data_IF_363318076356
#
_entry.id   IF_363318076356
#
_cell.length_a   1.000
_cell.length_b   1.000
_cell.length_c   1.000
_cell.angle_alpha   90.00
_cell.angle_beta   90.00
_cell.angle_gamma   90.00
#
_symmetry.space_group_name_H-M   'P 1'
#
loop_
_entity.id
_entity.type
_entity.pdbx_description
1 polymer ?
#
# COMPACT_ATOMS: atom_id res chain seq x y z
N UNK A 1 -3.65 4.82 16.79
CA UNK A 1 -2.26 3.66 15.94
C UNK A 1 -3.11 3.75 14.63
N UNK A 2 -1.88 3.44 14.25
CA UNK A 2 -2.14 3.64 12.71
C UNK A 2 -2.92 2.24 11.68
N UNK A 3 -1.38 1.14 12.22
CA UNK A 3 -2.25 -0.11 12.01
C UNK A 3 -2.31 -0.99 13.64
N UNK A 4 -3.14 -1.22 13.61
CA UNK A 4 -3.52 -2.11 14.61
C UNK A 4 -3.65 -3.47 14.48
N UNK A 5 -2.61 -3.72 15.49
CA UNK A 5 -2.19 -5.78 15.44
C UNK A 5 -2.74 -5.83 16.98
N UNK A 6 -3.69 -7.06 16.71
CA UNK A 6 -4.13 -7.52 17.81
C UNK A 6 -3.72 -9.18 18.07
N UNK A 7 -2.79 -9.40 18.85
CA UNK A 7 -2.69 -11.29 19.15
C UNK A 7 -3.85 -11.42 19.57
N UNK A 8 -4.20 -12.57 19.15
CA UNK A 8 -5.35 -13.63 20.32
C UNK A 8 -4.78 -15.02 19.96
N UNK A 9 -3.50 -14.72 20.27
CA UNK A 9 -3.19 -16.31 20.59
C UNK A 9 -3.49 -17.52 18.91
N UNK A 10 -3.05 -18.41 19.06
CA UNK A 10 -3.16 -19.75 18.31
C UNK A 10 -3.24 -19.18 16.80
N UNK A 11 -1.97 -18.58 16.73
CA UNK A 11 -1.24 -18.13 15.54
C UNK A 11 -3.00 -17.05 14.85
N UNK A 12 -3.28 -16.61 15.60
CA UNK A 12 -4.37 -15.67 15.00
C UNK A 12 -4.15 -14.28 15.22
N UNK A 13 -4.64 -13.05 14.35
CA UNK A 13 -4.49 -12.07 14.15
C UNK A 13 -5.43 -11.07 13.74
N UNK A 14 -5.79 -10.13 14.45
CA UNK A 14 -6.74 -9.05 13.84
C UNK A 14 -5.30 -7.41 12.96
N UNK A 15 -5.90 -6.79 11.97
CA UNK A 15 -5.03 -5.85 11.71
C UNK A 15 -6.36 -5.06 11.41
N UNK A 16 -5.97 -3.28 11.22
CA UNK A 16 -6.67 -2.92 10.93
C UNK A 16 -5.92 -1.86 10.60
N UNK A 17 -6.59 -0.91 9.55
CA UNK A 17 -5.48 0.12 8.50
C UNK A 17 -6.24 1.31 8.75
N UNK A 18 -5.74 2.09 9.17
CA UNK A 18 -6.61 3.59 9.61
C UNK A 18 -5.74 4.89 8.90
N UNK A 19 -6.09 5.00 7.46
CA UNK A 19 -5.38 6.81 7.32
C UNK A 19 -5.52 7.76 8.14
N UNK A 20 -6.37 7.71 8.93
CA UNK A 20 -7.20 9.36 9.16
C UNK A 20 -7.45 8.85 10.84
N UNK A 21 -6.00 8.21 11.75
CA UNK A 21 -6.26 8.21 13.07
C UNK A 21 -7.03 9.51 13.45
N UNK A 22 -7.94 9.84 14.94
CA UNK A 22 -8.14 10.58 15.57
C UNK A 22 -7.64 11.45 16.08
N UNK A 23 -5.68 11.37 16.34
CA UNK A 23 -4.98 12.39 16.82
C UNK A 23 -4.08 12.48 15.92
N UNK A 24 -4.68 12.44 14.30
CA UNK A 24 -3.79 13.96 13.71
C UNK A 24 -2.17 13.04 13.35
N UNK A 25 -1.82 11.52 13.60
CA UNK A 25 -0.34 11.10 13.80
C UNK A 25 -0.12 10.82 12.02
N UNK A 26 0.96 10.43 11.75
CA UNK A 26 1.26 10.01 10.41
C UNK A 26 0.82 8.65 10.60
N UNK A 27 0.76 8.36 8.85
CA UNK A 27 -0.19 7.10 8.45
C UNK A 27 0.30 5.87 8.62
N UNK A 28 0.08 4.69 7.49
CA UNK A 28 0.29 3.42 7.78
C UNK A 28 2.13 3.71 7.62
N UNK A 29 2.59 4.45 6.40
CA UNK A 29 4.32 4.38 5.91
C UNK A 29 5.09 5.65 7.33
N UNK A 30 4.38 6.14 7.69
CA UNK A 30 5.19 7.44 9.21
C UNK A 30 4.55 8.54 8.47
N UNK A 31 3.79 8.99 6.88
CA UNK A 31 3.24 10.22 6.69
C UNK A 31 1.80 10.24 7.21
N UNK A 32 1.50 11.89 7.80
CA UNK A 32 0.34 12.04 7.76
C UNK A 32 -0.69 11.68 6.66
N UNK A 33 -1.97 11.31 6.64
CA UNK A 33 -3.13 11.53 5.21
C UNK A 33 -3.35 10.18 4.28
N UNK A 34 -4.09 10.01 3.42
CA UNK A 34 -4.00 8.56 2.56
C UNK A 34 -3.39 8.79 0.98
N UNK A 35 -2.55 7.45 0.48
CA UNK A 35 -2.35 8.18 -0.20
C UNK A 35 -1.22 9.00 -0.83
N UNK A 36 0.04 9.62 -0.14
CA UNK A 36 0.81 10.69 -0.22
C UNK A 36 1.38 9.97 -1.49
N UNK A 37 1.99 11.33 -2.56
CA UNK A 37 2.91 11.65 -3.63
C UNK A 37 3.82 12.52 -3.44
N UNK A 38 4.63 12.30 -2.97
CA UNK A 38 6.13 13.55 -3.32
C UNK A 38 6.26 14.50 -4.58
N UNK A 39 6.57 15.43 -4.94
CA UNK A 39 6.71 15.72 -6.27
C UNK A 39 5.29 16.19 -7.50
N UNK A 40 4.28 16.37 -6.41
CA UNK A 40 3.33 16.53 -7.22
C UNK A 40 2.91 18.25 -7.79
N UNK A 41 2.76 18.19 -8.80
CA UNK A 41 1.90 19.45 -9.60
C UNK A 41 0.77 19.79 -9.32
N UNK A 42 0.40 20.98 -9.16
CA UNK A 42 -0.90 21.39 -9.28
C UNK A 42 -1.58 21.70 -11.12
N UNK A 43 -0.92 21.69 -12.25
CA UNK A 43 -1.09 21.54 -13.11
C UNK A 43 -0.32 19.90 -14.07
N UNK A 44 -0.08 18.86 -13.37
CA UNK A 44 -0.30 17.62 -13.79
C UNK A 44 -1.72 16.91 -13.27
N UNK A 45 -1.70 16.21 -14.23
CA UNK A 45 -3.16 14.95 -13.98
C UNK A 45 -2.51 13.68 -13.60
N UNK A 46 -4.04 13.17 -12.51
CA UNK A 46 -3.47 12.25 -11.82
C UNK A 46 -4.38 10.89 -12.03
N UNK A 47 -3.82 9.35 -12.15
CA UNK A 47 -4.75 8.86 -12.24
C UNK A 47 -4.43 7.26 -11.83
N UNK A 48 -5.56 6.61 -11.71
CA UNK A 48 -4.68 5.02 -11.68
C UNK A 48 -4.35 4.80 -10.00
N UNK A 49 -4.83 5.36 -9.43
CA UNK A 49 -3.85 5.38 -7.73
C UNK A 49 -4.81 4.06 -6.71
N UNK A 50 -3.68 3.54 -6.24
CA UNK A 50 -3.90 2.02 -5.85
C UNK A 50 -3.24 1.61 -4.09
N UNK A 51 -3.18 1.26 -3.47
CA UNK A 51 -3.04 0.61 -2.36
C UNK A 51 -2.96 -0.80 -2.65
N UNK A 52 -1.69 -1.72 -1.83
CA UNK A 52 -1.88 -2.74 -2.08
C UNK A 52 -1.10 -3.11 -0.48
N UNK A 53 -1.55 -4.02 0.37
CA UNK A 53 -0.87 -4.72 1.58
C UNK A 53 -0.29 -5.99 1.55
N UNK A 54 0.21 -6.57 1.28
CA UNK A 54 0.73 -7.74 1.18
C UNK A 54 1.06 -7.96 2.79
N UNK A 55 0.07 -9.32 2.76
CA UNK A 55 0.63 -9.76 3.98
C UNK A 55 0.89 -11.23 4.00
N UNK A 56 2.30 -11.56 4.78
CA UNK A 56 3.09 -12.49 4.86
C UNK A 56 2.65 -14.01 5.16
N UNK A 57 2.51 -14.70 4.23
CA UNK A 57 1.86 -16.01 3.85
C UNK A 57 1.04 -16.31 2.47
N UNK A 58 0.43 -17.61 2.47
CA UNK A 58 -0.01 -18.26 1.24
C UNK A 58 -1.56 -18.11 1.48
N UNK A 59 -2.03 -16.84 1.67
CA UNK A 59 -3.76 -16.90 1.95
C UNK A 59 -4.32 -16.90 0.48
N UNK A 60 -5.07 -18.26 0.74
CA UNK A 60 -6.75 -17.80 -0.48
C UNK A 60 -7.75 -18.16 0.02
N UNK A 61 -8.80 -18.52 -0.54
CA UNK A 61 -10.37 -18.73 -0.12
C UNK A 61 -10.61 -20.07 0.77
N UNK A 62 -9.61 -20.86 0.89
CA UNK A 62 -9.27 -21.82 2.20
C UNK A 62 -8.57 -22.34 2.66
N UNK A 63 -7.59 -21.84 2.63
CA UNK A 63 -6.14 -21.55 3.52
C UNK A 63 -5.59 -20.24 3.90
N UNK A 64 -5.92 -20.01 4.98
CA UNK A 64 -5.65 -18.72 5.76
C UNK A 64 -6.29 -17.56 5.30
N UNK A 65 -7.89 -18.01 5.31
CA UNK A 65 -8.52 -16.64 4.62
C UNK A 65 -8.44 -15.71 5.49
N UNK A 66 -7.99 -14.30 4.97
CA UNK A 66 -8.08 -12.88 5.32
C UNK A 66 -9.18 -12.21 4.56
N UNK A 67 -10.25 -11.90 5.06
CA UNK A 67 -11.56 -11.23 4.64
C UNK A 67 -11.13 -9.72 5.54
N UNK A 68 -11.20 -8.72 4.54
CA UNK A 68 -11.16 -7.04 5.19
C UNK A 68 -12.73 -7.00 4.48
N UNK A 69 -12.86 -6.10 5.93
CA UNK A 69 -13.90 -5.52 5.98
C UNK A 69 -13.72 -3.72 5.76
N UNK A 70 -14.36 -2.81 5.25
CA UNK A 70 -14.96 -1.71 5.36
C UNK A 70 -15.18 -1.01 6.28
N UNK A 71 -14.38 -0.10 7.45
CA UNK A 71 -14.24 0.22 8.63
C UNK A 71 -15.05 1.41 8.44
N UNK A 72 -15.90 2.05 9.83
CA UNK A 72 -16.48 3.12 9.93
C UNK A 72 -15.76 4.58 9.50
N UNK A 73 -16.13 5.50 8.65
CA UNK A 73 -15.35 6.04 8.03
C UNK A 73 -14.87 6.00 6.49
N UNK A 74 -14.78 4.73 5.74
CA UNK A 74 -13.99 4.52 4.94
C UNK A 74 -14.82 5.01 3.47
N UNK A 75 -14.01 5.88 2.90
CA UNK A 75 -14.53 6.51 1.72
C UNK A 75 -14.73 5.09 0.86
N UNK A 76 -16.35 5.51 0.28
CA UNK A 76 -16.69 4.50 -0.86
C UNK A 76 -15.67 4.77 -2.25
N UNK A 77 -15.03 5.52 -2.33
CA UNK A 77 -14.22 6.33 -3.52
C UNK A 77 -13.14 4.80 -3.41
N UNK A 78 -12.59 4.44 -2.32
CA UNK A 78 -12.09 2.95 -2.27
C UNK A 78 -12.58 1.68 -2.91
N UNK A 79 -12.35 0.93 -3.77
CA UNK A 79 -12.88 -0.37 -4.19
C UNK A 79 -12.75 -0.87 -3.23
N UNK A 80 -13.66 -2.28 -3.29
CA UNK A 80 -13.69 -3.69 -2.33
C UNK A 80 -11.44 -4.00 -2.76
N UNK A 81 -11.21 -5.05 -1.65
CA UNK A 81 -10.23 -5.56 -2.22
C UNK A 81 -10.09 -6.36 -3.41
N UNK A 82 -8.67 -6.80 -4.35
CA UNK A 82 -8.51 -7.85 -4.91
C UNK A 82 -7.53 -8.72 -4.19
N UNK A 83 -7.72 -9.80 -4.21
CA UNK A 83 -7.03 -11.00 -3.29
C UNK A 83 -6.26 -11.17 -4.96
N UNK A 84 -4.34 -10.99 -5.04
CA UNK A 84 -3.62 -11.46 -6.21
C UNK A 84 -3.32 -13.16 -5.64
N UNK A 85 -2.29 -13.72 -5.97
CA UNK A 85 -1.50 -14.65 -6.06
C UNK A 85 -0.13 -14.46 -5.12
N UNK A 86 -0.48 -15.50 -4.27
CA UNK A 86 0.86 -15.23 -3.44
C UNK A 86 2.31 -14.82 -4.36
N UNK A 87 3.93 -14.25 -3.61
CA UNK A 87 4.46 -13.57 -4.19
C UNK A 87 5.84 -13.59 -3.47
N UNK A 88 6.61 -13.55 -3.90
CA UNK A 88 8.29 -13.74 -3.00
C UNK A 88 8.39 -12.21 -3.04
N UNK A 89 8.99 -11.83 -1.78
CA UNK A 89 9.08 -10.11 -1.75
C UNK A 89 10.54 -10.14 -1.25
N UNK A 90 11.42 -9.09 -1.33
CA UNK A 90 12.98 -8.79 -1.14
C UNK A 90 13.34 -8.92 -0.05
N UNK A 91 12.69 -9.47 1.23
CA UNK A 91 12.46 -10.34 2.55
C UNK A 91 13.10 -11.44 2.09
N UNK A 92 12.55 -12.29 0.80
CA UNK A 92 12.81 -13.77 0.47
C UNK A 92 11.50 -14.28 1.36
N UNK A 93 10.78 -14.01 1.56
CA UNK A 93 9.11 -14.54 2.16
C UNK A 93 8.15 -14.35 1.37
N UNK A 94 7.19 -15.47 1.11
CA UNK A 94 5.76 -14.95 0.51
C UNK A 94 4.89 -14.23 1.12
N UNK A 95 4.29 -13.50 0.44
CA UNK A 95 3.18 -12.41 0.69
C UNK A 95 2.01 -12.88 -0.38
N UNK A 96 0.76 -12.09 0.27
CA UNK A 96 -0.65 -12.46 -0.40
C UNK A 96 -0.92 -11.18 -0.18
N UNK A 97 -0.64 -10.84 -1.54
CA UNK A 97 -1.49 -9.18 -1.85
C UNK A 97 -3.00 -9.09 -2.37
N UNK A 98 -3.04 -7.73 -0.90
CA UNK A 98 -5.09 -7.33 -1.15
C UNK A 98 -4.72 -5.90 -2.08
N UNK A 99 -5.51 -5.94 -3.29
CA UNK A 99 -5.49 -4.05 -3.98
C UNK A 99 -6.56 -3.75 -3.56
N UNK A 100 -6.39 -2.77 -3.36
CA UNK A 100 -7.93 -1.15 -3.34
C UNK A 100 -7.70 -0.44 -4.76
N UNK A 101 -8.18 -0.09 -5.64
CA UNK A 101 -8.02 1.21 -6.29
C UNK A 101 -8.57 1.96 -5.73
N UNK A 102 -8.91 3.56 -6.19
CA UNK A 102 -8.92 4.62 -5.90
C UNK A 102 -9.91 4.77 -7.45
N UNK A 103 -11.38 5.31 -7.27
CA UNK A 103 -12.35 5.42 -8.20
C UNK A 103 -12.98 7.11 -8.52
N UNK A 104 -12.03 8.12 -6.96
CA UNK A 104 -13.39 9.56 -7.15
C UNK A 104 -12.19 10.23 -8.10
N UNK A 105 -12.15 10.98 -8.73
CA UNK A 105 -11.82 12.07 -9.62
C UNK A 105 -10.10 12.74 -8.50
N UNK A 106 -9.15 12.22 -8.81
CA UNK A 106 -7.88 13.64 -8.23
C UNK A 106 -8.09 14.39 -8.89
N UNK A 107 -8.50 15.51 -8.50
CA UNK A 107 -7.97 17.10 -8.27
C UNK A 107 -6.80 17.88 -7.73
N UNK A 108 -6.28 18.06 -9.37
CA UNK A 108 -4.45 18.77 -9.03
C UNK A 108 -4.51 19.73 -7.93
N UNK A 109 -5.41 20.12 -7.94
CA UNK A 109 -6.13 21.71 -7.12
C UNK A 109 -6.08 21.10 -5.82
N UNK A 110 -6.21 19.91 -4.97
CA UNK A 110 -5.94 19.57 -3.84
C UNK A 110 -4.49 19.29 -2.99
N UNK A 111 -3.90 19.72 -3.85
CA UNK A 111 -2.31 19.48 -3.54
C UNK A 111 -2.01 20.46 -2.33
N UNK A 112 -2.15 19.81 -1.18
CA UNK A 112 -1.46 20.86 -0.14
C UNK A 112 -0.02 21.46 -0.06
N UNK A 113 0.05 22.66 0.54
CA UNK A 113 1.52 23.73 -0.01
C UNK A 113 2.55 22.91 0.66
N UNK A 114 2.49 22.11 1.26
CA UNK A 114 3.92 20.82 1.45
C UNK A 114 4.08 20.10 0.57
N UNK A 115 3.45 20.22 -1.03
CA UNK A 115 3.46 19.16 -1.87
C UNK A 115 2.80 17.95 -2.08
N UNK A 116 1.89 17.99 -1.35
CA UNK A 116 1.04 16.19 -0.77
C UNK A 116 -0.14 16.07 -1.59
N UNK A 117 -0.79 15.48 -2.36
CA UNK A 117 -2.08 14.91 -2.65
C UNK A 117 -2.81 14.10 -1.69
N UNK A 118 -4.09 14.67 -1.08
CA UNK A 118 -4.56 13.71 -0.06
C UNK A 118 -5.93 12.84 -0.61
N UNK A 119 -5.81 11.71 -1.01
CA UNK A 119 -7.07 10.74 -1.08
C UNK A 119 -7.79 10.78 0.08
N UNK A 120 -8.96 10.81 -0.19
CA UNK A 120 -10.00 10.28 0.55
C UNK A 120 -9.77 8.95 1.70
N UNK A 121 -10.51 8.90 3.24
CA UNK A 121 -10.43 7.98 4.17
C UNK A 121 -10.29 6.56 3.85
N UNK A 122 -8.62 6.22 4.09
CA UNK A 122 -8.47 4.47 3.80
C UNK A 122 -8.80 4.00 5.27
N UNK A 123 -9.66 2.81 5.86
CA UNK A 123 -9.65 2.45 7.10
C UNK A 123 -10.85 1.10 6.97
N UNK A 124 -9.99 0.19 6.78
CA UNK A 124 -10.19 -1.47 6.50
C UNK A 124 -9.64 -1.85 7.90
N UNK A 125 -10.46 -3.58 8.20
CA UNK A 125 -9.95 -4.27 8.89
C UNK A 125 -10.02 -5.41 8.76
N UNK A 126 -9.26 -6.75 9.17
CA UNK A 126 -9.57 -7.73 9.39
C UNK A 126 -9.14 -8.67 10.60
N UNK A 127 -10.40 -9.33 10.72
CA UNK A 127 -10.46 -9.70 12.03
C UNK A 127 -10.26 -11.29 12.01
N UNK A 128 -9.40 -11.41 13.36
CA UNK A 128 -9.15 -12.62 14.23
C UNK A 128 -8.77 -13.90 12.10
N UNK A 129 -7.84 -13.27 11.39
CA UNK A 129 -7.66 -14.41 10.30
C UNK A 129 -6.49 -15.46 11.33
N UNK A 130 -5.91 -16.63 10.90
CA UNK A 130 -5.00 -17.86 10.77
C UNK A 130 -3.81 -16.89 10.01
N UNK A 131 -2.39 -17.18 11.08
CA UNK A 131 -0.95 -17.17 10.31
C UNK A 131 -0.25 -18.49 10.02
N UNK A 132 -1.32 -19.73 10.91
CA UNK A 132 -0.70 -20.57 10.67
C UNK A 132 -0.30 -21.73 8.99
N UNK A 133 0.66 -21.83 8.62
CA UNK A 133 1.25 -22.46 7.30
C UNK A 133 2.11 -23.14 7.66
N UNK A 134 1.81 -24.79 7.29
CA UNK A 134 2.55 -25.78 6.78
C UNK A 134 3.03 -26.09 8.66
N UNK A 135 2.43 -26.15 9.85
CA UNK A 135 1.96 -26.42 10.85
C UNK A 135 2.75 -25.22 11.60
N UNK A 136 3.54 -24.19 10.88
CA UNK A 136 3.87 -23.23 11.94
C UNK A 136 3.07 -21.67 12.03
N UNK A 137 3.16 -20.82 13.18
CA UNK A 137 2.92 -19.52 12.87
C UNK A 137 3.66 -18.30 12.28
N UNK A 138 3.10 -18.30 11.51
CA UNK A 138 4.23 -16.88 10.64
C UNK A 138 4.10 -16.01 11.39
N UNK A 139 4.98 -15.30 11.58
CA UNK A 139 4.92 -13.56 12.14
C UNK A 139 3.88 -12.93 11.45
N UNK A 140 3.38 -12.07 11.98
CA UNK A 140 2.40 -10.68 11.47
C UNK A 140 3.73 -9.94 10.51
N UNK A 141 4.05 -10.05 9.86
CA UNK A 141 4.40 -9.46 8.65
C UNK A 141 3.83 -8.79 7.71
N UNK A 142 3.74 -7.68 7.49
CA UNK A 142 2.95 -7.10 6.14
C UNK A 142 4.00 -5.69 5.23
N UNK A 143 3.49 -5.79 4.09
CA UNK A 143 3.93 -4.50 3.23
C UNK A 143 2.72 -3.41 2.70
N UNK A 144 3.19 -2.29 2.42
CA UNK A 144 1.91 -1.63 1.74
C UNK A 144 2.69 -0.92 1.26
N UNK A 145 2.46 -1.05 -0.11
CA UNK A 145 2.56 -0.43 -1.28
C UNK A 145 1.83 0.33 -1.63
N UNK A 146 2.00 1.37 -2.94
CA UNK A 146 1.03 2.36 -3.03
C UNK A 146 1.48 3.08 -4.74
N UNK A 147 0.74 3.17 -5.25
CA UNK A 147 0.69 3.98 -6.84
C UNK A 147 -0.29 4.52 -7.35
N UNK A 148 0.37 5.61 -8.11
CA UNK A 148 -0.65 6.38 -8.83
C UNK A 148 0.16 6.52 -10.06
N UNK A 149 -0.55 6.70 -11.41
CA UNK A 149 -0.05 7.34 -12.59
C UNK A 149 -0.14 9.44 -12.38
N UNK A 150 0.98 9.77 -12.82
CA UNK A 150 0.93 11.12 -12.74
C UNK A 150 1.54 11.29 -14.67
N UNK A 151 0.60 12.49 -14.41
CA UNK A 151 1.53 13.00 -16.42
C UNK A 151 1.30 14.43 -16.18
N UNK A 152 2.60 14.78 -16.53
CA UNK A 152 3.13 15.91 -15.70
C UNK A 152 2.50 17.27 -16.28
N UNK A 153 1.58 17.19 -18.00
CA UNK A 153 1.60 18.18 -18.80
C UNK A 153 0.23 18.30 -18.69
N UNK A 154 -0.43 16.88 -18.62
CA UNK A 154 -1.88 16.49 -18.90
C UNK A 154 -2.28 15.89 -20.32
N UNK A 155 -3.10 15.26 -20.76
CA UNK A 155 -3.47 14.38 -21.63
C UNK A 155 -3.02 15.26 -22.72
N UNK A 156 -3.21 16.10 -23.36
CA UNK A 156 -2.65 16.59 -24.55
C UNK A 156 -0.86 17.49 -24.34
N UNK A 157 -0.26 17.00 -23.44
CA UNK A 157 0.62 17.47 -23.44
C UNK A 157 2.03 16.62 -24.41
N UNK A 158 3.35 17.29 -24.58
CA UNK A 158 4.45 16.03 -25.05
C UNK A 158 5.34 15.19 -23.99
N UNK A 159 5.15 15.21 -22.52
CA UNK A 159 5.38 14.53 -21.79
C UNK A 159 4.54 13.11 -21.52
N UNK A 160 5.11 11.78 -20.81
CA UNK A 160 4.20 10.48 -21.07
C UNK A 160 4.47 10.46 -19.82
N UNK A 161 2.97 9.95 -19.37
CA UNK A 161 2.56 9.31 -17.72
C UNK A 161 3.72 9.04 -17.46
N UNK A 162 3.95 8.70 -16.40
CA UNK A 162 5.03 8.20 -15.23
C UNK A 162 4.11 7.48 -14.20
N UNK A 163 4.75 6.66 -13.36
CA UNK A 163 4.21 5.61 -12.46
C UNK A 163 4.73 6.19 -11.09
N UNK A 164 4.49 6.55 -10.12
CA UNK A 164 4.83 6.76 -8.83
C UNK A 164 4.67 6.27 -8.03
N UNK A 165 5.65 5.37 -7.29
CA UNK A 165 4.80 4.39 -6.08
C UNK A 165 6.13 4.82 -4.78
N UNK A 166 5.25 3.96 -3.69
CA UNK A 166 6.08 3.82 -2.56
C UNK A 166 5.84 2.65 -1.90
N UNK A 167 6.57 1.98 -1.23
CA UNK A 167 6.67 0.44 -0.68
C UNK A 167 7.31 1.05 0.65
N UNK A 168 6.74 0.34 1.93
CA UNK A 168 7.45 -0.32 3.06
C UNK A 168 6.99 -1.32 4.02
N UNK A 169 7.96 -1.50 4.70
CA UNK A 169 7.65 -3.23 5.40
C UNK A 169 7.49 -2.64 7.01
N UNK A 170 6.38 -3.50 7.37
CA UNK A 170 5.80 -3.70 8.73
C UNK A 170 6.08 -5.07 9.20
N UNK A 171 6.59 -5.25 10.76
CA UNK A 171 6.91 -6.55 11.03
C UNK A 171 7.99 -6.86 11.89
N UNK A 172 7.70 -8.06 12.70
CA UNK A 172 9.30 -8.46 13.76
C UNK A 172 10.24 -9.58 12.79
N UNK A 173 10.02 -9.56 11.39
CA UNK A 173 11.09 -10.24 11.03
C UNK A 173 11.60 -9.84 10.74
N UNK A 174 13.47 -9.93 10.10
CA UNK A 174 14.81 -9.32 9.61
C UNK A 174 15.30 -8.40 10.66
N UNK A 175 16.33 -8.33 10.03
CA UNK A 175 17.34 -7.43 11.13
C UNK A 175 16.36 -5.59 11.68
N UNK A 176 15.36 -6.21 11.36
CA UNK A 176 14.69 -4.61 12.35
C UNK A 176 13.96 -5.25 13.61
N UNK A 177 14.60 -4.47 14.59
CA UNK A 177 14.16 -4.07 15.97
C UNK A 177 12.73 -4.77 16.29
N UNK A 178 12.18 -5.47 16.87
CA UNK A 178 11.10 -6.14 17.89
C UNK A 178 9.77 -4.82 17.58
N UNK A 179 8.75 -4.49 16.64
CA UNK A 179 8.18 -3.07 16.67
C UNK A 179 8.56 -1.96 15.91
N UNK A 180 9.81 -1.59 15.03
CA UNK A 180 10.37 -1.33 14.14
C UNK A 180 9.43 -1.23 12.67
N UNK A 181 9.14 0.44 12.75
CA UNK A 181 8.68 0.26 10.96
C UNK A 181 9.58 0.82 9.93
N UNK A 182 10.67 -0.44 9.53
CA UNK A 182 11.37 0.07 8.27
C UNK A 182 10.65 0.11 7.15
N UNK A 183 11.54 1.59 6.29
CA UNK A 183 11.25 1.81 5.24
C UNK A 183 12.34 0.97 4.18
N UNK A 184 11.51 0.57 3.41
CA UNK A 184 12.36 0.04 2.02
C UNK A 184 11.39 1.02 1.46
N UNK A 185 12.26 1.89 0.11
CA UNK A 185 11.68 2.31 -0.87
C UNK A 185 12.52 1.71 -1.62
N UNK A 186 11.62 1.16 -2.83
CA UNK A 186 11.90 0.47 -3.68
C UNK A 186 11.27 1.13 -4.63
N UNK A 187 11.57 2.23 -5.99
CA UNK A 187 11.68 2.62 -6.67
C UNK A 187 11.48 0.81 -7.70
N UNK A 188 10.10 0.88 -8.42
CA UNK A 188 10.19 -0.09 -9.62
C UNK A 188 12.06 0.34 -10.18
N UNK A 189 12.97 -0.54 -10.39
CA UNK A 189 14.16 -0.48 -11.53
C UNK A 189 13.79 0.27 -12.42
N UNK A 190 14.38 1.25 -12.82
CA UNK A 190 13.70 2.02 -14.00
C UNK A 190 14.88 1.03 -14.93
N UNK A 191 15.40 -0.22 -14.87
CA UNK A 191 16.24 -0.96 -15.67
C UNK A 191 15.24 -1.50 -16.76
N UNK A 192 14.13 -1.41 -16.19
CA UNK A 192 13.03 -2.06 -17.39
C UNK A 192 12.61 -0.74 -18.57
N UNK A 193 12.88 0.08 -18.70
CA UNK A 193 12.98 1.55 -19.21
C UNK A 193 14.23 1.87 -20.17
N UNK A 194 15.51 1.57 -19.26
CA UNK A 194 16.31 1.94 -20.39
C UNK A 194 16.72 0.93 -21.61
N UNK A 195 16.54 -0.15 -21.66
CA UNK A 195 16.32 -0.60 -23.06
C UNK A 195 15.65 -0.42 -24.31
N UNK A 196 14.95 0.48 -24.02
CA UNK A 196 14.49 1.20 -25.45
C UNK A 196 15.13 2.36 -25.68
N UNK A 197 16.07 3.17 -25.39
CA UNK A 197 16.95 4.47 -25.78
C UNK A 197 18.45 4.11 -26.40
N UNK A 198 18.91 2.51 -26.02
CA UNK A 198 19.73 2.07 -26.93
C UNK A 198 19.69 1.45 -28.45
N UNK A 199 18.98 1.57 -28.87
CA UNK A 199 18.29 0.60 -29.55
C UNK A 199 18.06 1.52 -30.90
N UNK A 200 17.95 3.12 -31.08
CA UNK A 200 17.70 4.29 -31.88
C UNK A 200 18.99 4.95 -32.30
N UNK A 201 20.46 4.35 -32.28
CA UNK A 201 21.66 5.11 -32.45
C UNK A 201 22.35 4.31 -33.39
#
# INVERSE_FOLDING_TARGET
MLNTTTNHGGCRYSLEVNSAPTRGGATPDGAPWGLYLYDVSKDASYSGAKLVYWVRGTHTATQNPITWQAATGHSTKWSGPVRGAAQTKADGFKYTPYTWTYTGTINPADVKSDGRLYLETFHVKATNFSMSENGQCLPLDYWTYREIVVDPDGPTGPQQPMTLSFERRNGPSGPYVPGAQGRMAVTPDAEATANLQQLSS
#
